data_IF_671502540478
#
_entry.id   IF_671502540478
#
_cell.length_a   1.000
_cell.length_b   1.000
_cell.length_c   1.000
_cell.angle_alpha   90.00
_cell.angle_beta   90.00
_cell.angle_gamma   90.00
#
_symmetry.space_group_name_H-M   'P 1'
#
loop_
_entity.id
_entity.type
_entity.pdbx_description
1 polymer ?
#
# COMPACT_ATOMS: atom_id res chain seq x y z
N UNK A 1 -1.92 -46.12 8.33
CA UNK A 1 -0.79 -45.29 8.27
C UNK A 1 -1.38 -43.79 7.86
N UNK A 2 -1.06 -43.01 8.14
CA UNK A 2 -0.86 -40.91 8.20
C UNK A 2 -2.37 -41.01 6.90
N UNK A 3 -3.86 -40.61 7.27
CA UNK A 3 -4.62 -39.44 6.79
C UNK A 3 -3.99 -38.42 7.53
N UNK A 4 -3.40 -37.58 7.23
CA UNK A 4 -2.69 -36.21 7.74
C UNK A 4 -4.03 -35.53 7.82
N UNK A 5 -4.09 -35.15 9.32
CA UNK A 5 -5.24 -34.15 9.84
C UNK A 5 -4.99 -32.67 9.42
N UNK A 6 -5.61 -32.22 8.90
CA UNK A 6 -5.94 -30.84 8.60
C UNK A 6 -5.64 -30.02 10.00
N UNK A 7 -4.44 -29.35 9.95
CA UNK A 7 -4.69 -28.28 10.98
C UNK A 7 -4.41 -26.88 10.63
N UNK A 8 -5.08 -26.31 9.78
CA UNK A 8 -5.42 -24.85 9.07
C UNK A 8 -5.43 -24.19 10.61
N UNK A 9 -4.68 -24.21 10.99
CA UNK A 9 -4.13 -22.95 12.47
C UNK A 9 -4.50 -21.36 11.66
N UNK A 10 -5.60 -21.18 12.16
CA UNK A 10 -6.63 -19.87 12.62
C UNK A 10 -5.47 -19.10 12.96
N UNK A 11 -4.16 -19.00 12.04
CA UNK A 11 -3.74 -17.58 12.16
C UNK A 11 -4.42 -16.34 12.57
N UNK A 12 -4.88 -15.95 14.10
CA UNK A 12 -5.44 -14.87 14.44
C UNK A 12 -4.35 -13.63 14.01
N UNK A 13 -4.42 -13.09 13.09
CA UNK A 13 -3.48 -12.18 11.98
C UNK A 13 -3.47 -11.08 13.17
N UNK A 14 -3.36 -11.07 14.27
CA UNK A 14 -3.35 -10.26 15.59
C UNK A 14 -2.75 -8.72 15.10
N UNK A 15 -2.47 -8.10 13.69
CA UNK A 15 -2.17 -7.12 12.98
C UNK A 15 -1.98 -7.23 11.17
N UNK A 16 -2.66 -6.79 10.58
CA UNK A 16 -2.55 -7.00 9.37
C UNK A 16 -0.39 -6.84 9.02
N UNK A 17 -0.03 -7.47 8.29
CA UNK A 17 1.32 -7.02 7.55
C UNK A 17 1.20 -5.92 6.45
N UNK A 18 1.51 -4.92 7.28
CA UNK A 18 1.46 -3.55 6.19
C UNK A 18 2.44 -3.55 4.89
N UNK A 19 2.02 -3.70 3.96
CA UNK A 19 3.26 -3.43 2.73
C UNK A 19 3.17 -4.99 2.35
N UNK A 20 4.07 -5.02 1.59
CA UNK A 20 4.92 -6.40 0.69
C UNK A 20 5.53 -6.10 -0.86
N UNK A 21 5.50 -6.79 -1.38
CA UNK A 21 6.70 -6.68 -2.78
C UNK A 21 5.25 -5.73 -3.34
N UNK A 22 6.12 -4.68 -4.43
CA UNK A 22 5.23 -4.44 -5.38
C UNK A 22 5.58 -3.97 -6.56
N UNK A 23 5.19 -4.04 -7.98
CA UNK A 23 6.11 -3.40 -8.59
C UNK A 23 4.73 -2.92 -9.55
N UNK A 24 4.96 -1.16 -9.75
CA UNK A 24 3.98 -0.37 -10.18
C UNK A 24 4.72 0.84 -11.26
N UNK A 25 3.93 1.47 -12.26
CA UNK A 25 4.43 1.94 -13.51
C UNK A 25 4.24 3.36 -12.35
N UNK A 26 4.86 4.37 -12.57
CA UNK A 26 4.80 6.00 -12.46
C UNK A 26 4.19 6.69 -13.74
N UNK A 27 3.76 7.72 -13.27
CA UNK A 27 3.53 8.82 -14.15
C UNK A 27 4.05 9.11 -14.90
N UNK A 28 5.51 9.01 -14.94
CA UNK A 28 6.20 8.91 -16.05
C UNK A 28 7.33 7.80 -17.02
N UNK A 29 6.20 6.64 -16.78
CA UNK A 29 6.27 5.27 -17.16
C UNK A 29 7.47 4.54 -17.11
N UNK A 30 7.97 5.15 -15.49
CA UNK A 30 9.31 4.58 -14.68
C UNK A 30 8.40 3.26 -14.19
N UNK A 31 9.38 1.91 -14.10
CA UNK A 31 8.82 0.83 -13.43
C UNK A 31 9.71 1.43 -12.04
N UNK A 32 8.72 0.92 -10.63
CA UNK A 32 9.00 1.67 -9.17
C UNK A 32 8.39 0.24 -8.53
N UNK A 33 9.12 -0.25 -7.49
CA UNK A 33 9.23 -0.89 -6.78
C UNK A 33 9.10 -0.71 -5.67
N UNK A 34 8.80 -1.41 -3.98
CA UNK A 34 9.39 -1.44 -2.62
C UNK A 34 10.00 -1.29 -2.17
N UNK A 35 11.28 -1.06 -3.30
CA UNK A 35 12.80 -1.27 -2.57
C UNK A 35 12.81 0.35 -3.23
N UNK A 36 12.56 1.01 -4.03
CA UNK A 36 12.77 2.50 -4.31
C UNK A 36 12.47 3.15 -3.41
N UNK A 37 11.42 2.85 -2.30
CA UNK A 37 10.80 3.73 -1.34
C UNK A 37 11.53 3.38 -0.04
N UNK A 38 12.21 2.81 0.08
CA UNK A 38 12.77 2.02 1.34
C UNK A 38 13.92 3.50 1.91
N UNK A 39 13.49 3.62 3.26
CA UNK A 39 14.75 4.40 3.68
C UNK A 39 14.06 5.65 3.93
N UNK A 40 13.08 5.91 2.83
CA UNK A 40 12.38 7.56 3.10
C UNK A 40 11.03 7.60 4.30
N UNK A 41 10.90 8.28 4.40
CA UNK A 41 9.18 8.57 5.16
C UNK A 41 8.39 8.38 3.44
N UNK A 42 7.51 7.49 3.28
CA UNK A 42 6.12 7.65 2.44
C UNK A 42 5.33 7.88 3.06
N UNK A 43 4.38 8.61 2.63
CA UNK A 43 2.86 8.58 2.55
C UNK A 43 1.71 8.17 1.02
N UNK A 44 1.64 6.97 1.18
CA UNK A 44 0.96 6.38 0.50
C UNK A 44 -0.62 6.26 0.31
N UNK A 45 -1.35 6.73 -0.84
CA UNK A 45 -2.68 6.91 -0.94
C UNK A 45 -3.27 5.92 -2.25
N UNK A 46 -4.19 5.21 -1.33
CA UNK A 46 -4.81 4.10 -2.21
C UNK A 46 -5.98 4.85 -2.98
N UNK A 47 -6.33 4.82 -4.23
CA UNK A 47 -7.50 5.10 -4.99
C UNK A 47 -7.39 4.76 -6.56
N UNK A 48 -8.75 5.58 -7.21
CA UNK A 48 -8.67 5.36 -8.59
C UNK A 48 -8.98 6.52 -9.24
N UNK A 49 -8.47 6.86 -10.50
CA UNK A 49 -9.08 8.06 -11.02
C UNK A 49 -10.38 8.43 -11.59
N UNK A 50 -11.17 6.99 -11.55
CA UNK A 50 -13.03 7.36 -11.86
C UNK A 50 -13.30 7.71 -10.70
N UNK A 51 -12.90 8.06 -9.43
CA UNK A 51 -14.30 8.11 -8.13
C UNK A 51 -14.75 9.26 -8.37
N UNK A 52 -15.75 8.80 -8.20
CA UNK A 52 -17.03 10.13 -8.11
C UNK A 52 -16.94 10.57 -6.65
N UNK A 53 -16.26 10.22 -5.55
CA UNK A 53 -15.87 10.25 -4.14
C UNK A 53 -15.12 11.00 -3.11
N UNK A 54 -13.77 11.09 -4.53
CA UNK A 54 -12.54 12.16 -4.15
C UNK A 54 -12.58 12.84 -4.40
N UNK A 55 -12.65 14.08 -3.63
CA UNK A 55 -12.60 15.54 -3.94
C UNK A 55 -11.20 15.96 -4.05
N UNK A 56 -10.84 16.63 -5.07
CA UNK A 56 -9.64 16.94 -5.25
C UNK A 56 -8.98 17.68 -3.71
N UNK A 57 -9.87 17.78 -3.30
CA UNK A 57 -9.92 18.77 -1.73
C UNK A 57 -8.86 17.79 -0.80
N UNK A 58 -9.00 16.70 -0.85
CA UNK A 58 -8.57 15.54 0.11
C UNK A 58 -7.23 15.45 -0.53
N UNK A 59 -6.72 14.95 -1.30
CA UNK A 59 -5.43 15.08 -1.99
C UNK A 59 -4.55 15.86 -1.74
N UNK A 60 -5.31 17.45 -2.19
CA UNK A 60 -4.68 18.65 -1.83
C UNK A 60 -4.01 19.00 -0.37
N UNK A 61 -5.20 18.47 1.01
CA UNK A 61 -4.58 18.46 1.93
C UNK A 61 -3.30 17.87 2.59
N UNK A 62 -3.03 16.48 1.45
CA UNK A 62 -2.19 15.51 1.70
C UNK A 62 -0.92 16.23 1.19
N UNK A 63 -0.71 16.49 0.40
CA UNK A 63 0.06 17.59 -0.40
C UNK A 63 0.68 18.36 0.17
N UNK A 64 -0.12 19.51 1.05
CA UNK A 64 -0.01 20.40 2.05
C UNK A 64 0.97 19.61 3.11
N UNK A 65 0.23 18.68 3.65
CA UNK A 65 1.20 17.69 4.98
C UNK A 65 2.35 17.45 4.91
N UNK A 66 2.67 16.95 3.26
CA UNK A 66 3.95 16.65 3.27
C UNK A 66 4.93 17.90 2.69
N UNK A 67 4.59 19.21 2.53
CA UNK A 67 5.57 19.83 2.86
C UNK A 67 5.83 20.65 4.07
N UNK A 68 4.90 20.50 4.96
CA UNK A 68 5.32 20.67 6.37
C UNK A 68 6.30 19.84 7.27
N UNK A 69 6.96 18.55 6.35
CA UNK A 69 7.76 17.37 6.64
C UNK A 69 9.26 17.73 6.57
#
# INVERSE_FOLDING_TARGET
>A
SNKSKEGLETRILTKPAIGGPFSLIDSEYRSVTEQDLKGNWNVMYFGYTSSPDVCPDEIEKMAVAVQIL
#
